data_IF_930829193091
#
_entry.id   IF_930829193091
#
_cell.length_a   1.000
_cell.length_b   1.000
_cell.length_c   1.000
_cell.angle_alpha   90.00
_cell.angle_beta   90.00
_cell.angle_gamma   90.00
#
_symmetry.space_group_name_H-M   'P 1'
#
loop_
_entity.id
_entity.type
_entity.pdbx_description
1 polymer ?
#
# COMPACT_ATOMS: atom_id res chain seq x y z
N UNK A 1 -22.82 -7.35 -0.19
CA UNK A 1 -21.78 -6.84 -0.46
C UNK A 1 -21.54 -6.22 -1.82
N UNK A 2 -20.73 -5.24 -1.96
CA UNK A 2 -20.88 -4.59 -3.10
C UNK A 2 -19.69 -5.14 -3.83
N UNK A 3 -20.42 -5.79 -4.83
CA UNK A 3 -18.96 -6.27 -5.92
C UNK A 3 -18.53 -4.98 -7.09
N UNK A 4 -17.11 -4.65 -7.14
CA UNK A 4 -16.45 -4.55 -8.00
C UNK A 4 -16.72 -4.71 -9.39
N UNK A 5 -16.98 -3.83 -10.47
CA UNK A 5 -17.08 -4.62 -11.70
C UNK A 5 -16.70 -3.52 -12.75
N UNK A 6 -16.20 -4.10 -14.26
CA UNK A 6 -15.54 -3.34 -15.27
C UNK A 6 -16.70 -2.65 -16.08
N UNK A 7 -17.98 -2.63 -15.53
CA UNK A 7 -19.08 -1.88 -16.42
C UNK A 7 -19.56 -0.61 -16.04
N UNK A 8 -18.87 -0.47 -14.44
CA UNK A 8 -18.49 0.94 -14.04
C UNK A 8 -17.54 2.04 -15.32
N UNK A 9 -17.10 1.56 -16.01
CA UNK A 9 -15.99 2.31 -16.11
C UNK A 9 -15.69 2.50 -17.66
N UNK A 10 -15.39 3.26 -18.16
CA UNK A 10 -15.03 3.92 -19.60
C UNK A 10 -14.03 4.51 -19.79
N UNK A 11 -13.31 4.35 -21.10
CA UNK A 11 -12.10 5.26 -21.45
C UNK A 11 -11.63 6.17 -20.74
N UNK A 12 -12.21 7.11 -19.92
CA UNK A 12 -12.37 8.33 -19.35
C UNK A 12 -11.98 8.70 -17.96
N UNK A 13 -12.66 9.78 -17.74
CA UNK A 13 -12.16 9.67 -16.10
C UNK A 13 -13.45 9.23 -15.63
N UNK A 14 -13.29 8.05 -14.23
CA UNK A 14 -14.25 7.13 -13.81
C UNK A 14 -13.79 7.12 -12.45
N UNK A 15 -15.47 7.23 -11.78
CA UNK A 15 -15.20 7.24 -10.22
C UNK A 15 -16.02 6.03 -9.57
N UNK A 16 -15.81 5.31 -9.18
CA UNK A 16 -16.71 4.11 -8.42
C UNK A 16 -16.15 3.82 -7.03
N UNK A 17 -17.28 4.84 -6.39
CA UNK A 17 -17.14 4.76 -4.76
C UNK A 17 -17.99 3.73 -4.23
N UNK A 18 -17.73 2.68 -2.92
CA UNK A 18 -19.02 2.06 -2.38
C UNK A 18 -18.57 2.19 -1.02
N UNK A 19 -19.45 2.94 -0.13
CA UNK A 19 -19.49 3.26 1.43
C UNK A 19 -20.50 2.39 2.01
N UNK A 20 -20.03 1.17 2.20
CA UNK A 20 -20.98 -0.49 3.07
C UNK A 20 -20.28 -0.90 3.79
N UNK A 21 -20.87 -1.86 4.88
CA UNK A 21 -20.45 -2.77 6.01
C UNK A 21 -20.99 -4.25 5.58
N UNK A 22 -20.39 -5.16 5.26
CA UNK A 22 -19.18 -5.03 6.07
C UNK A 22 -18.05 -4.60 5.27
N UNK A 23 -17.50 -5.17 3.97
CA UNK A 23 -17.00 -4.86 2.84
C UNK A 23 -17.35 -3.48 1.79
N UNK A 24 -16.50 -2.56 1.83
CA UNK A 24 -16.33 -1.72 0.76
C UNK A 24 -16.62 -2.27 -0.91
N UNK A 25 -15.55 -2.72 -1.42
CA UNK A 25 -15.70 -3.18 -2.41
C UNK A 25 -15.39 -4.51 -2.17
N UNK A 26 -16.12 -5.49 -3.06
CA UNK A 26 -15.19 -7.28 -3.70
C UNK A 26 -14.93 -6.60 -4.74
N UNK A 27 -13.28 -7.50 -5.33
CA UNK A 27 -13.19 -7.81 -6.51
C UNK A 27 -13.55 -9.23 -6.56
N UNK A 28 -13.95 -10.12 -7.34
CA UNK A 28 -14.55 -10.87 -7.20
C UNK A 28 -13.80 -11.85 -8.45
N UNK A 29 -13.26 -11.02 -9.49
CA UNK A 29 -13.13 -11.61 -11.20
C UNK A 29 -11.89 -10.41 -11.37
N UNK A 30 -12.04 -10.34 -12.82
CA UNK A 30 -11.26 -9.40 -13.42
C UNK A 30 -11.93 -8.01 -13.72
N UNK A 31 -11.29 -6.99 -12.81
CA UNK A 31 -11.89 -5.66 -13.00
C UNK A 31 -10.63 -4.97 -14.20
N UNK A 32 -11.51 -4.08 -15.14
CA UNK A 32 -10.26 -3.37 -15.84
C UNK A 32 -11.11 -1.86 -15.79
N UNK A 33 -11.08 -1.12 -15.10
CA UNK A 33 -10.94 0.27 -15.20
C UNK A 33 -10.62 1.16 -16.35
N UNK A 34 -10.19 0.19 -17.19
CA UNK A 34 -9.85 1.05 -18.77
C UNK A 34 -8.74 2.34 -18.42
N UNK A 35 -8.29 2.45 -19.99
CA UNK A 35 -7.17 3.90 -19.53
C UNK A 35 -8.01 5.09 -19.27
N UNK A 36 -7.45 6.59 -18.55
CA UNK A 36 -8.66 6.92 -17.66
C UNK A 36 -7.74 7.68 -16.85
N UNK A 37 -8.22 8.40 -15.80
CA UNK A 37 -7.53 8.88 -14.14
C UNK A 37 -8.67 8.51 -13.47
N UNK A 38 -8.57 7.26 -13.39
CA UNK A 38 -10.09 6.78 -12.65
C UNK A 38 -9.71 6.64 -11.21
N UNK A 39 -10.87 6.39 -10.26
CA UNK A 39 -10.56 6.43 -8.86
C UNK A 39 -11.20 5.48 -8.45
N UNK A 40 -11.09 4.31 -7.50
CA UNK A 40 -11.97 2.94 -6.65
C UNK A 40 -11.96 3.52 -5.48
N UNK A 41 -12.80 3.90 -4.63
CA UNK A 41 -12.93 3.90 -3.01
C UNK A 41 -13.82 2.95 -2.41
N UNK A 42 -12.96 2.39 -1.72
CA UNK A 42 -13.96 0.82 -0.67
C UNK A 42 -13.67 1.56 0.40
N UNK A 43 -15.11 2.27 1.08
CA UNK A 43 -15.05 2.33 2.69
C UNK A 43 -16.04 1.62 3.33
N UNK A 44 -15.34 0.67 4.00
CA UNK A 44 -15.96 0.20 5.04
C UNK A 44 -16.62 0.83 6.47
N UNK A 45 -17.72 1.05 7.04
CA UNK A 45 -18.20 1.74 7.98
C UNK A 45 -18.32 0.91 9.54
N UNK A 46 -17.25 -0.08 9.55
CA UNK A 46 -17.54 -0.84 10.64
C UNK A 46 -18.14 -0.42 12.13
N UNK A 47 -19.22 -1.43 12.66
CA UNK A 47 -19.80 -1.21 13.37
C UNK A 47 -19.05 -0.55 14.72
N UNK A 48 -18.65 0.09 15.34
CA UNK A 48 -17.98 0.12 16.62
C UNK A 48 -17.72 -0.59 17.47
N UNK A 49 -16.42 -1.33 16.90
CA UNK A 49 -15.70 -1.71 17.94
C UNK A 49 -16.34 -2.39 20.15
N UNK A 50 -17.64 -2.75 19.88
CA UNK A 50 -18.16 -3.71 20.59
C UNK A 50 -18.71 -4.55 20.62
N UNK A 51 -18.31 -5.62 19.16
CA UNK A 51 -18.27 -7.36 18.97
C UNK A 51 -17.15 -8.04 19.26
N UNK A 52 -17.21 -8.91 20.46
CA UNK A 52 -16.68 -9.97 20.65
C UNK A 52 -15.90 -10.45 19.77
N UNK A 53 -14.61 -10.52 19.27
CA UNK A 53 -13.67 -11.42 18.69
C UNK A 53 -13.54 -12.67 17.79
N UNK A 54 -14.57 -12.96 18.27
CA UNK A 54 -15.31 -14.45 17.38
C UNK A 54 -16.01 -14.79 16.08
N UNK A 55 -16.77 -13.67 15.75
CA UNK A 55 -18.02 -13.58 14.86
C UNK A 55 -17.92 -12.50 14.08
N UNK A 56 -17.18 -11.23 14.19
CA UNK A 56 -17.31 -9.96 13.18
C UNK A 56 -16.23 -10.08 11.51
N UNK A 57 -17.34 -10.28 11.06
CA UNK A 57 -17.27 -9.81 9.37
C UNK A 57 -16.01 -8.89 9.66
N UNK A 58 -14.60 -8.88 9.11
CA UNK A 58 -13.39 -8.11 9.40
C UNK A 58 -14.20 -7.03 8.82
N UNK A 59 -13.86 -5.61 8.96
CA UNK A 59 -14.60 -4.46 8.37
C UNK A 59 -13.59 -4.21 7.34
N UNK A 60 -13.78 -4.41 5.54
CA UNK A 60 -12.71 -4.21 5.00
C UNK A 60 -13.06 -3.04 3.75
N UNK A 61 -12.26 -2.05 4.00
CA UNK A 61 -12.53 -1.12 2.47
C UNK A 61 -12.78 -1.69 0.73
N UNK A 62 -11.43 -2.44 0.87
CA UNK A 62 -11.27 -2.77 -0.60
C UNK A 62 -10.93 -4.58 -0.53
N UNK A 63 -11.59 -5.50 -0.87
CA UNK A 63 -11.33 -6.55 -0.66
C UNK A 63 -10.68 -7.38 -2.25
N UNK A 64 -9.89 -7.74 -2.83
CA UNK A 64 -9.53 -8.80 -3.91
C UNK A 64 -9.21 -9.99 -3.38
N UNK A 65 -10.38 -10.91 -3.77
CA UNK A 65 -10.32 -12.20 -3.91
C UNK A 65 -8.86 -13.40 -4.58
N UNK A 66 -8.98 -13.98 -3.87
CA UNK A 66 -7.52 -15.25 -4.24
C UNK A 66 -8.08 -15.53 -6.29
N UNK A 67 -7.38 -14.82 -6.93
CA UNK A 67 -7.19 -14.93 -8.72
C UNK A 67 -8.17 -14.41 -8.92
N UNK A 68 -8.55 -13.33 -8.29
CA UNK A 68 -9.09 -11.90 -8.85
C UNK A 68 -7.97 -10.93 -9.14
N UNK A 69 -8.35 -10.05 -10.25
CA UNK A 69 -7.50 -8.83 -10.51
C UNK A 69 -8.58 -7.56 -10.51
N UNK A 70 -7.74 -6.58 -10.36
CA UNK A 70 -8.25 -5.21 -10.01
C UNK A 70 -6.67 -4.29 -10.73
N UNK A 71 -7.19 -4.24 -12.28
CA UNK A 71 -6.29 -3.45 -12.83
C UNK A 71 -6.34 -1.94 -13.53
N UNK A 72 -6.08 -0.64 -13.20
CA UNK A 72 -6.74 0.64 -13.48
C UNK A 72 -5.92 0.96 -14.63
N UNK A 73 -5.45 0.18 -15.52
CA UNK A 73 -5.51 0.93 -16.97
C UNK A 73 -4.17 1.93 -16.49
N UNK A 74 -4.10 2.83 -17.99
CA UNK A 74 -2.83 3.79 -18.06
C UNK A 74 -4.09 4.56 -17.74
N UNK A 75 -3.60 5.61 -16.79
CA UNK A 75 -3.71 6.69 -16.35
C UNK A 75 -2.98 7.38 -15.27
N UNK A 76 -3.25 8.58 -14.27
CA UNK A 76 -3.16 8.71 -13.09
C UNK A 76 -4.51 8.25 -12.22
N UNK A 77 -3.95 6.71 -11.68
CA UNK A 77 -5.21 6.39 -10.90
C UNK A 77 -5.16 6.56 -9.31
N UNK A 78 -6.04 6.13 -8.56
CA UNK A 78 -6.14 6.14 -7.42
C UNK A 78 -6.84 5.64 -6.66
N UNK A 79 -6.68 4.24 -6.17
CA UNK A 79 -7.50 2.77 -5.35
C UNK A 79 -7.24 3.51 -3.68
N UNK A 80 -8.16 3.79 -3.17
CA UNK A 80 -8.37 3.70 -1.74
C UNK A 80 -9.43 2.90 -0.97
N UNK A 81 -8.68 2.44 -0.19
CA UNK A 81 -9.32 1.47 0.94
C UNK A 81 -9.31 2.03 2.31
N UNK A 82 -10.32 2.17 2.85
CA UNK A 82 -10.81 2.52 4.14
C UNK A 82 -11.46 1.97 5.30
N UNK A 83 -11.18 1.44 6.07
CA UNK A 83 -12.16 0.75 7.25
C UNK A 83 -11.22 0.76 8.55
N UNK A 84 -12.14 0.30 9.31
CA UNK A 84 -12.11 -0.21 10.72
C UNK A 84 -10.85 -1.26 11.06
N UNK A 85 -10.69 -2.17 10.47
CA UNK A 85 -10.27 -3.16 10.73
C UNK A 85 -8.75 -3.09 9.39
N UNK A 86 -9.39 -3.40 7.93
CA UNK A 86 -8.16 -3.87 7.04
C UNK A 86 -8.55 -2.59 5.52
N UNK A 87 -7.58 -1.73 5.73
CA UNK A 87 -8.30 -0.90 4.59
C UNK A 87 -8.37 -1.51 2.76
N UNK A 88 -7.22 -2.09 2.72
CA UNK A 88 -6.95 -2.93 1.53
C UNK A 88 -6.41 -4.74 2.08
N UNK A 89 -7.93 -5.36 1.65
CA UNK A 89 -6.84 -7.00 1.39
C UNK A 89 -6.94 -7.47 0.26
N UNK A 90 -5.80 -7.67 -0.12
CA UNK A 90 -5.47 -8.10 -1.16
C UNK A 90 -4.73 -9.50 -1.21
N UNK A 91 -5.68 -10.64 -1.59
CA UNK A 91 -5.15 -11.66 -2.05
C UNK A 91 -4.97 -12.23 -3.34
N UNK A 92 -5.40 -11.44 -4.17
CA UNK A 92 -5.76 -11.07 -5.84
C UNK A 92 -4.33 -10.61 -6.51
N UNK A 93 -4.51 -9.92 -7.23
CA UNK A 93 -3.52 -8.98 -8.54
C UNK A 93 -4.13 -7.97 -8.35
N UNK A 94 -3.27 -6.76 -7.59
CA UNK A 94 -3.56 -5.58 -7.83
C UNK A 94 -2.46 -4.66 -8.51
N UNK A 95 -3.37 -3.90 -10.07
CA UNK A 95 -2.01 -3.41 -11.01
C UNK A 95 -2.21 -1.86 -11.26
N UNK A 96 -1.65 -0.99 -11.36
CA UNK A 96 -1.69 -0.03 -11.93
C UNK A 96 -0.93 -0.09 -13.36
N UNK A 97 -1.25 1.01 -14.20
CA UNK A 97 -0.15 0.84 -15.32
C UNK A 97 0.35 2.08 -15.76
N UNK A 98 0.43 2.97 -16.67
CA UNK A 98 1.08 3.94 -16.98
C UNK A 98 0.70 5.67 -16.23
N UNK A 99 1.32 5.89 -15.65
CA UNK A 99 1.77 7.66 -14.99
C UNK A 99 1.72 7.92 -13.96
N UNK A 100 1.20 8.20 -12.75
CA UNK A 100 1.43 8.57 -11.11
C UNK A 100 0.38 7.86 -10.95
N UNK A 101 0.02 7.10 -10.13
CA UNK A 101 -0.96 5.75 -9.57
C UNK A 101 -0.26 6.22 -8.10
N UNK A 102 -1.74 5.87 -7.04
CA UNK A 102 -1.88 5.99 -5.49
C UNK A 102 -2.40 4.92 -5.29
N UNK A 103 -2.28 3.91 -4.50
CA UNK A 103 -2.75 3.24 -4.29
C UNK A 103 -2.61 3.46 -2.29
N UNK A 104 -3.95 3.58 -2.05
CA UNK A 104 -4.01 3.71 -0.09
C UNK A 104 -4.66 3.24 0.61
N UNK A 105 -4.44 2.49 2.02
CA UNK A 105 -4.63 1.73 2.54
C UNK A 105 -4.81 2.18 3.48
N UNK A 106 -6.17 2.49 4.45
CA UNK A 106 -6.34 2.97 5.86
C UNK A 106 -7.26 2.00 6.40
N UNK A 107 -6.73 1.34 7.59
CA UNK A 107 -7.30 0.74 8.56
C UNK A 107 -6.68 0.57 9.97
N UNK A 108 -7.02 -0.04 11.29
CA UNK A 108 -7.14 0.15 12.04
C UNK A 108 -5.74 -0.98 12.87
N UNK A 109 -6.29 -1.94 12.35
CA UNK A 109 -5.51 -3.15 12.29
C UNK A 109 -4.37 -3.20 11.09
N UNK A 110 -4.87 -3.07 10.11
CA UNK A 110 -3.72 -3.09 8.77
C UNK A 110 -4.39 -2.23 7.72
N UNK A 111 -3.33 -1.33 7.36
CA UNK A 111 -3.29 -0.40 6.15
C UNK A 111 -3.69 -1.45 5.00
N UNK A 112 -2.46 -2.17 4.33
CA UNK A 112 -2.87 -2.58 3.33
C UNK A 112 -2.11 -4.21 3.87
N UNK A 113 -2.86 -5.58 3.92
CA UNK A 113 -2.88 -6.51 4.12
C UNK A 113 -2.90 -7.32 2.17
N UNK A 114 -1.46 -7.75 2.09
CA UNK A 114 -1.39 -8.22 0.87
C UNK A 114 -0.57 -9.80 0.83
N UNK A 115 -1.52 -10.65 0.66
CA UNK A 115 -0.94 -11.72 0.48
C UNK A 115 -0.79 -12.40 -1.53
N UNK A 116 -1.36 -11.57 -2.17
CA UNK A 116 -1.10 -11.61 -3.93
C UNK A 116 -0.32 -10.37 -3.73
N UNK A 117 -0.38 -10.02 -5.58
CA UNK A 117 0.33 -9.11 -5.80
C UNK A 117 0.07 -7.36 -6.04
N UNK A 118 0.79 -6.53 -5.64
CA UNK A 118 0.40 -5.28 -5.83
C UNK A 118 1.41 -4.54 -6.76
N UNK A 119 1.29 -3.99 -8.02
CA UNK A 119 2.30 -3.73 -9.08
C UNK A 119 1.72 -2.39 -9.57
N UNK A 120 2.51 -1.48 -9.57
CA UNK A 120 2.50 -0.14 -10.03
C UNK A 120 2.74 0.30 -11.62
N UNK A 121 3.66 -0.65 -12.07
CA UNK A 121 3.88 -0.37 -13.01
C UNK A 121 4.97 0.56 -13.64
N UNK A 122 4.45 1.66 -14.53
CA UNK A 122 5.67 2.68 -15.17
C UNK A 122 4.87 4.27 -14.09
N UNK A 123 6.07 4.88 -13.60
CA UNK A 123 5.21 6.17 -13.01
C UNK A 123 6.02 6.62 -12.25
N UNK A 124 5.74 7.69 -11.45
CA UNK A 124 6.16 8.07 -9.68
C UNK A 124 4.70 7.72 -8.94
N UNK A 125 4.38 6.35 -8.52
CA UNK A 125 3.99 5.68 -8.06
C UNK A 125 3.99 5.71 -6.53
N UNK A 126 2.85 6.06 -5.79
CA UNK A 126 2.79 5.95 -4.34
C UNK A 126 1.77 4.70 -3.62
N UNK A 127 2.74 3.67 -2.80
CA UNK A 127 2.14 2.75 -1.88
C UNK A 127 2.12 3.66 -0.95
N UNK A 128 0.76 3.37 -0.41
CA UNK A 128 0.56 4.26 1.30
C UNK A 128 -0.41 3.29 2.57
N UNK A 129 0.52 2.97 2.98
CA UNK A 129 0.01 2.15 4.35
C UNK A 129 0.28 2.33 5.52
N UNK A 130 0.96 3.97 5.77
CA UNK A 130 0.91 4.51 7.05
C UNK A 130 0.00 4.58 8.31
N UNK A 131 -1.24 4.34 7.55
CA UNK A 131 -2.25 4.07 9.20
C UNK A 131 -2.26 2.44 9.09
N UNK A 132 -1.91 1.92 9.85
CA UNK A 132 -2.69 0.28 9.97
C UNK A 132 -1.34 -0.26 9.45
N UNK A 133 -0.36 -0.05 9.11
CA UNK A 133 1.37 -0.20 8.21
C UNK A 133 0.31 -1.37 7.14
N UNK A 134 1.83 -2.29 6.94
CA UNK A 134 1.41 -3.27 6.01
C UNK A 134 1.40 -4.63 6.48
N UNK A 135 1.08 -5.54 6.24
CA UNK A 135 0.85 -6.90 6.56
C UNK A 135 0.50 -7.74 5.32
N UNK A 136 1.37 -9.46 5.79
CA UNK A 136 1.35 -10.58 4.50
C UNK A 136 2.40 -10.59 4.07
N UNK A 137 2.28 -11.65 3.55
CA UNK A 137 3.52 -12.14 2.45
C UNK A 137 4.19 -11.93 1.33
N UNK A 138 2.55 -10.73 0.66
CA UNK A 138 3.11 -11.04 -0.85
C UNK A 138 3.70 -9.70 -1.78
N UNK A 139 3.76 -9.69 -2.28
CA UNK A 139 4.58 -8.62 -3.47
C UNK A 139 4.56 -7.44 -3.31
N UNK A 140 4.69 -6.28 -3.12
CA UNK A 140 4.68 -4.96 -3.54
C UNK A 140 6.01 -4.68 -4.64
N UNK A 141 5.53 -4.95 -5.92
CA UNK A 141 6.82 -3.91 -6.83
C UNK A 141 5.93 -2.67 -7.68
N UNK A 142 6.92 -1.60 -7.33
CA UNK A 142 6.84 -0.38 -7.71
C UNK A 142 7.48 0.26 -9.61
N UNK A 143 8.01 -1.05 -9.77
CA UNK A 143 8.14 -0.96 -11.25
C UNK A 143 9.38 -0.01 -11.87
N UNK A 144 8.88 0.68 -12.10
CA UNK A 144 9.96 1.50 -12.82
C UNK A 144 9.61 3.21 -12.70
N UNK A 145 11.33 3.99 -12.65
CA UNK A 145 10.98 5.47 -12.09
C UNK A 145 10.96 5.39 -10.96
N UNK A 146 11.03 6.62 -10.29
CA UNK A 146 11.13 7.00 -9.21
C UNK A 146 9.88 7.41 -8.08
N UNK A 147 9.86 5.90 -7.35
CA UNK A 147 8.61 5.98 -6.97
C UNK A 147 8.65 5.67 -5.42
N UNK A 148 7.78 5.54 -4.33
CA UNK A 148 7.30 5.92 -2.98
C UNK A 148 6.87 5.00 -2.22
N UNK A 149 7.17 4.28 -1.35
CA UNK A 149 6.80 2.86 -0.48
C UNK A 149 6.14 3.94 0.78
N UNK A 150 5.37 3.94 1.12
CA UNK A 150 5.02 4.10 2.60
C UNK A 150 4.62 3.46 3.98
N UNK A 151 4.72 3.21 4.58
CA UNK A 151 4.39 2.76 5.83
C UNK A 151 5.90 1.41 6.07
N UNK A 152 5.34 0.79 7.40
CA UNK A 152 6.14 -0.54 7.85
C UNK A 152 5.00 -1.46 8.04
N UNK A 153 5.91 -2.69 7.86
CA UNK A 153 5.49 -3.89 7.94
C UNK A 153 5.59 -4.98 7.55
N UNK A 154 5.16 -6.47 7.09
CA UNK A 154 5.79 -7.76 6.74
C UNK A 154 5.17 -7.68 5.37
N UNK A 155 5.83 -8.24 4.26
CA UNK A 155 6.02 -9.05 3.27
C UNK A 155 7.11 -8.68 2.10
N UNK A 156 6.88 -8.46 1.21
CA UNK A 156 7.67 -7.68 -0.13
C UNK A 156 8.04 -7.06 -0.59
N UNK A 157 8.99 -5.91 -0.58
CA UNK A 157 8.64 -4.93 -1.63
C UNK A 157 10.12 -4.80 -2.17
N UNK A 158 9.68 -4.26 -4.02
CA UNK A 158 10.66 -3.88 -4.26
C UNK A 158 10.20 -2.15 -4.91
N UNK A 159 11.63 -1.40 -4.87
CA UNK A 159 11.24 -0.37 -5.66
C UNK A 159 11.53 -0.30 -7.42
N UNK A 160 12.12 -1.51 -7.89
CA UNK A 160 12.16 -1.73 -9.03
C UNK A 160 13.50 -0.99 -9.80
N UNK A 161 13.17 -0.40 -10.88
CA UNK A 161 14.40 0.07 -12.00
C UNK A 161 14.58 1.37 -11.36
N UNK A 162 14.24 2.23 -10.42
CA UNK A 162 14.55 3.77 -9.98
C UNK A 162 15.90 3.67 -9.53
N UNK A 163 16.03 5.17 -9.61
CA UNK A 163 17.44 5.64 -9.23
C UNK A 163 17.10 6.50 -7.42
N UNK A 164 15.81 6.96 -7.49
CA UNK A 164 15.47 7.82 -5.89
C UNK A 164 14.34 7.16 -5.59
N UNK A 165 14.03 5.81 -5.51
CA UNK A 165 12.66 5.10 -5.07
C UNK A 165 13.23 5.32 -3.15
N UNK A 166 12.08 5.02 -3.16
CA UNK A 166 12.06 5.66 -1.74
C UNK A 166 11.49 4.79 -0.48
N UNK A 167 11.88 4.60 0.64
CA UNK A 167 10.57 3.54 1.65
C UNK A 167 10.76 4.96 2.74
N UNK A 168 9.27 5.59 2.88
CA UNK A 168 9.14 6.66 4.28
C UNK A 168 8.34 6.22 5.04
N UNK A 169 9.01 5.86 6.69
CA UNK A 169 8.40 5.23 7.74
C UNK A 169 7.62 6.40 8.92
N UNK A 170 7.04 5.94 9.35
CA UNK A 170 6.48 6.57 10.46
C UNK A 170 7.47 6.55 11.68
N UNK A 171 6.62 7.26 12.32
CA UNK A 171 7.07 7.30 13.83
C UNK A 171 7.89 5.97 14.44
N UNK A 172 8.89 6.04 14.71
CA UNK A 172 9.79 4.31 15.29
C UNK A 172 11.45 4.90 15.36
N UNK A 173 11.94 3.79 15.49
CA UNK A 173 13.43 3.10 15.49
C UNK A 173 13.37 1.92 14.57
N UNK A 174 14.13 2.06 13.72
CA UNK A 174 14.42 0.82 12.63
C UNK A 174 15.43 0.48 12.85
N UNK A 175 15.72 -0.11 12.55
CA UNK A 175 17.62 -1.06 11.67
C UNK A 175 17.34 -1.40 10.76
N UNK A 176 18.51 -0.83 9.50
CA UNK A 176 18.37 -1.11 8.46
C UNK A 176 19.74 -1.84 8.23
N UNK A 177 19.60 -3.00 7.32
CA UNK A 177 20.27 -3.80 6.82
C UNK A 177 20.57 -3.85 5.31
N UNK A 178 20.93 -2.96 4.95
CA UNK A 178 21.39 -3.05 3.32
C UNK A 178 21.49 -4.18 2.71
N UNK A 179 22.58 -4.70 3.03
CA UNK A 179 23.27 -6.11 2.60
C UNK A 179 22.10 -6.99 2.38
N UNK A 180 21.61 -7.29 3.65
CA UNK A 180 20.22 -8.04 3.81
C UNK A 180 19.06 -7.77 2.97
N UNK A 181 19.16 -6.71 2.38
CA UNK A 181 17.62 -6.15 2.00
C UNK A 181 16.53 -6.34 2.94
N UNK A 182 16.77 -5.96 4.47
CA UNK A 182 15.52 -5.80 5.41
C UNK A 182 15.38 -3.85 5.85
N UNK A 183 14.46 -4.10 6.42
CA UNK A 183 14.15 -2.92 7.44
C UNK A 183 13.27 -3.86 8.67
N UNK A 184 14.27 -3.31 10.21
CA UNK A 184 13.80 -4.12 11.15
C UNK A 184 13.51 -3.20 12.25
N UNK A 185 12.46 -3.44 12.71
CA UNK A 185 11.92 -2.69 13.56
C UNK A 185 10.84 -3.78 15.23
N UNK A 186 10.91 -3.71 16.57
CA UNK A 186 9.99 -4.25 17.57
C UNK A 186 9.70 -5.92 17.05
N UNK A 187 10.44 -6.91 16.44
CA UNK A 187 10.59 -8.28 15.97
C UNK A 187 9.71 -8.17 14.59
N UNK A 188 9.43 -7.41 13.88
CA UNK A 188 8.98 -7.45 12.59
C UNK A 188 10.33 -6.78 11.60
N UNK A 189 10.14 -7.80 10.55
CA UNK A 189 10.90 -7.96 9.23
C UNK A 189 10.60 -7.24 8.44
N UNK A 190 10.86 -6.49 7.08
CA UNK A 190 9.92 -6.13 6.30
C UNK A 190 11.49 -6.32 5.13
N UNK A 191 11.10 -6.88 4.18
CA UNK A 191 11.95 -7.21 3.18
C UNK A 191 11.98 -6.29 1.69
N UNK A 192 13.08 -5.82 1.81
CA UNK A 192 12.77 -4.87 0.65
C UNK A 192 13.96 -4.63 -0.76
N UNK A 193 14.17 -4.44 -1.65
CA UNK A 193 14.92 -4.45 -2.58
C UNK A 193 15.00 -2.82 -3.24
N UNK A 194 16.02 -2.99 -4.07
CA UNK A 194 15.47 -1.29 -5.28
C UNK A 194 15.41 -0.04 -4.38
N UNK A 195 15.52 0.35 -3.85
CA UNK A 195 15.44 1.30 -2.75
C UNK A 195 16.42 1.90 -2.71
N UNK A 196 16.95 3.15 -3.09
CA UNK A 196 18.08 4.48 -3.19
C UNK A 196 18.07 5.32 -1.70
N UNK A 197 16.76 5.29 -1.36
CA UNK A 197 16.36 6.45 -0.46
C UNK A 197 15.18 6.00 0.69
N UNK A 198 15.60 6.60 1.95
CA UNK A 198 14.77 6.30 3.38
C UNK A 198 14.80 7.86 3.96
N UNK A 199 13.09 7.85 4.41
CA UNK A 199 13.37 8.67 5.75
C UNK A 199 12.25 9.16 6.45
N UNK A 200 11.71 10.15 6.81
CA UNK A 200 10.12 9.86 7.49
C UNK A 200 9.40 10.61 6.59
N UNK A 201 8.10 10.95 7.07
CA UNK A 201 6.87 10.95 6.60
C UNK A 201 6.93 12.42 6.05
N UNK A 202 7.39 13.14 7.24
CA UNK A 202 7.66 15.07 6.75
C UNK A 202 8.54 15.03 5.68
N UNK A 203 8.27 15.82 4.98
CA UNK A 203 9.30 17.13 3.78
C UNK A 203 10.56 17.61 4.35
N UNK A 204 11.46 16.40 4.05
CA UNK A 204 12.74 16.91 4.81
C UNK A 204 14.24 15.75 4.01
N UNK A 205 14.87 15.79 4.93
CA UNK A 205 16.32 15.27 4.52
C UNK A 205 15.66 13.72 4.10
N UNK A 206 16.06 13.43 2.92
CA UNK A 206 15.98 11.84 2.37
C UNK A 206 17.88 11.53 2.99
N UNK A 207 17.95 9.57 3.46
CA UNK A 207 19.38 9.61 3.26
C UNK A 207 19.63 8.68 2.31
N UNK A 208 20.53 7.84 2.02
CA UNK A 208 21.02 6.66 1.14
C UNK A 208 20.71 5.38 1.70
N UNK A 209 20.07 4.44 1.34
CA UNK A 209 19.24 3.14 2.24
C UNK A 209 20.53 2.86 2.12
N UNK A 210 21.67 2.89 3.46
CA UNK A 210 23.01 2.13 4.10
C UNK A 210 22.13 1.56 5.07
N UNK A 211 23.65 0.40 5.51
CA UNK A 211 23.02 -0.23 6.55
C UNK A 211 23.81 1.01 8.09
N UNK A 212 22.42 0.91 8.91
CA UNK A 212 22.12 1.58 9.78
C UNK A 212 21.00 1.80 11.07
N UNK A 213 20.96 3.14 11.20
CA UNK A 213 19.09 3.39 12.53
C UNK A 213 18.79 4.65 11.78
N UNK A 214 17.50 4.06 11.77
CA UNK A 214 16.67 5.16 11.38
C UNK A 214 15.89 5.58 12.21
N UNK A 215 16.11 6.73 13.18
CA UNK A 215 14.86 7.47 13.74
C UNK A 215 14.19 8.01 13.33
N UNK A 216 12.61 8.20 13.21
CA UNK A 216 11.84 8.69 13.07
C UNK A 216 11.07 9.23 14.68
N UNK A 217 10.78 11.25 14.28
CA UNK A 217 10.06 11.11 15.28
C UNK A 217 8.53 11.43 15.08
N UNK A 218 7.76 11.86 16.26
CA UNK A 218 6.42 12.27 16.33
C UNK A 218 5.60 12.86 15.17
N UNK A 219 6.57 14.14 14.58
CA UNK A 219 6.24 14.78 13.58
C UNK A 219 6.54 14.34 12.51
N UNK A 220 7.10 13.26 12.15
CA UNK A 220 7.65 12.64 11.07
C UNK A 220 9.05 12.60 10.32
N UNK A 221 9.91 13.81 11.31
CA UNK A 221 11.47 14.28 10.69
C UNK A 221 11.85 13.02 10.92
N UNK A 222 13.03 12.30 10.25
CA UNK A 222 13.82 11.97 10.43
C UNK A 222 15.37 11.60 10.51
N UNK A 223 16.06 11.00 11.59
CA UNK A 223 17.25 11.37 11.69
C UNK A 223 18.09 9.76 11.36
N UNK A 224 19.53 9.76 10.83
CA UNK A 224 19.90 8.58 10.36
C UNK A 224 21.29 8.18 11.06
N UNK A 225 21.60 7.15 11.86
CA UNK A 225 22.97 6.95 12.12
C UNK A 225 23.85 5.70 11.13
N UNK A 226 24.46 6.22 9.93
CA UNK A 226 24.96 4.72 9.45
C UNK A 226 25.84 4.09 10.38
N UNK A 227 26.62 2.59 10.21
CA UNK A 227 27.20 1.68 11.38
C UNK A 227 28.47 1.78 9.93
N UNK A 228 29.42 2.28 10.27
CA UNK A 228 30.63 2.02 9.30
C UNK A 228 31.58 0.35 9.42
#
# INVERSE_FOLDING_TARGET
MAELRSDLFSSGRDVARNSGAPTGWDVLGDVNTQAGKDTVVGESVGEGSQVPQSLSLEAIGIQLMPGSRLDTGNGKDTVTGIAADCGIRNLGTLVTGRAKDVITGEGGLHGIFNDGVISTGRGRDVVNALKGGFSGQGLVDLGTSNDTLKGFGTGRFDGGAGRRDRVLLGEGTYWIDAAGGTISSAGVVMAVAGFEKIGGTRKGKLFDFETGILMVDDKGKASFSAVL
#
